data_IF_804186936636
#
_entry.id   IF_804186936636
#
_cell.length_a   1.000
_cell.length_b   1.000
_cell.length_c   1.000
_cell.angle_alpha   90.00
_cell.angle_beta   90.00
_cell.angle_gamma   90.00
#
_symmetry.space_group_name_H-M   'P 1'
#
loop_
_entity.id
_entity.type
_entity.pdbx_description
1 polymer ?
#
# COMPACT_ATOMS: atom_id res chain seq x y z
N UNK A 1 3.19 29.06 -55.98
CA UNK A 1 1.95 28.35 -55.07
C UNK A 1 2.08 26.84 -55.05
N UNK A 2 2.84 26.42 -55.52
CA UNK A 2 3.12 24.89 -55.13
C UNK A 2 4.34 24.58 -54.07
N UNK A 3 4.99 25.59 -52.81
CA UNK A 3 5.73 25.02 -52.15
C UNK A 3 5.46 25.33 -50.66
N UNK A 4 4.09 26.21 -49.99
CA UNK A 4 3.48 26.26 -49.50
C UNK A 4 2.42 25.06 -49.06
N UNK A 5 2.24 24.47 -49.51
CA UNK A 5 1.38 23.29 -49.16
C UNK A 5 2.22 22.39 -48.45
N UNK A 6 3.71 22.10 -48.63
CA UNK A 6 4.47 20.64 -48.52
C UNK A 6 4.64 21.42 -46.54
N UNK A 7 4.89 22.54 -46.39
CA UNK A 7 5.66 22.90 -45.13
C UNK A 7 4.21 23.01 -44.10
N UNK A 8 2.93 22.59 -44.75
CA UNK A 8 1.63 22.72 -43.71
C UNK A 8 1.54 21.11 -43.45
N UNK A 9 1.65 20.31 -44.16
CA UNK A 9 1.70 18.98 -44.02
C UNK A 9 3.00 18.25 -43.30
N UNK A 10 3.70 19.00 -43.04
CA UNK A 10 5.20 18.31 -42.22
C UNK A 10 4.55 18.64 -40.65
N UNK A 11 3.82 19.84 -40.31
CA UNK A 11 4.21 20.37 -38.98
C UNK A 11 2.71 19.52 -37.70
N UNK A 12 1.93 19.03 -39.10
CA UNK A 12 0.66 18.19 -38.32
C UNK A 12 1.33 16.97 -38.33
N UNK A 13 2.22 16.49 -38.89
CA UNK A 13 2.79 15.21 -38.36
C UNK A 13 3.68 15.16 -37.11
N UNK A 14 4.09 15.95 -36.91
CA UNK A 14 4.94 16.21 -35.42
C UNK A 14 3.86 16.26 -34.38
N UNK A 15 2.65 16.91 -34.54
CA UNK A 15 2.08 16.86 -32.74
C UNK A 15 1.18 15.60 -32.68
N UNK A 16 1.58 14.38 -33.24
CA UNK A 16 0.53 13.33 -33.23
C UNK A 16 1.47 11.87 -32.40
N UNK A 17 2.83 12.03 -32.03
CA UNK A 17 3.31 11.42 -31.28
C UNK A 17 4.05 12.23 -29.92
N UNK A 18 3.44 12.84 -29.35
CA UNK A 18 3.09 12.96 -28.33
C UNK A 18 2.46 11.83 -27.84
N UNK A 19 2.39 10.37 -27.21
CA UNK A 19 1.56 9.59 -26.83
C UNK A 19 2.21 9.57 -25.32
N UNK A 20 1.50 10.64 -24.39
CA UNK A 20 1.39 10.48 -23.28
C UNK A 20 1.59 9.17 -22.58
N UNK A 21 2.88 8.12 -22.32
CA UNK A 21 2.80 7.38 -21.61
C UNK A 21 1.99 7.87 -20.02
N UNK A 22 0.94 7.25 -19.90
CA UNK A 22 0.41 7.61 -19.08
C UNK A 22 0.86 6.52 -17.28
N UNK A 23 1.69 7.31 -16.58
CA UNK A 23 2.11 6.45 -15.91
C UNK A 23 1.07 5.27 -15.22
N UNK A 24 1.75 3.94 -14.92
CA UNK A 24 1.07 2.56 -14.93
C UNK A 24 0.35 2.60 -13.49
N UNK A 25 -0.70 3.53 -12.93
CA UNK A 25 -0.90 3.28 -11.70
C UNK A 25 -1.32 2.08 -11.50
N UNK A 26 -0.47 1.56 -10.57
CA UNK A 26 -0.40 -0.27 -10.01
C UNK A 26 -2.18 0.30 -9.18
N UNK A 27 -3.05 0.15 -9.84
CA UNK A 27 -4.77 0.35 -8.94
C UNK A 27 -5.23 -0.93 -9.10
N UNK A 28 -4.16 -2.22 -9.53
CA UNK A 28 -5.22 -3.54 -8.89
C UNK A 28 -5.66 -3.76 -7.72
N UNK A 29 -6.81 -4.31 -7.54
CA UNK A 29 -7.28 -4.48 -6.43
C UNK A 29 -6.60 -5.61 -5.73
N UNK A 30 -5.89 -5.42 -4.51
CA UNK A 30 -4.98 -6.99 -3.56
C UNK A 30 -5.87 -7.84 -3.44
N UNK A 31 -5.84 -9.01 -4.18
CA UNK A 31 -6.96 -9.93 -4.01
C UNK A 31 -6.36 -10.78 -2.64
N UNK A 32 -7.40 -11.04 -1.58
CA UNK A 32 -6.98 -11.28 -0.56
C UNK A 32 -7.85 -12.83 -1.14
N UNK A 33 -7.48 -14.05 -0.76
CA UNK A 33 -8.05 -15.73 -0.34
C UNK A 33 -9.05 -15.37 0.49
N UNK A 34 -10.53 -16.54 0.27
CA UNK A 34 -11.31 -15.91 0.92
C UNK A 34 -10.97 -16.34 2.43
N UNK A 35 -10.66 -17.61 2.49
CA UNK A 35 -9.60 -18.00 3.54
C UNK A 35 -9.71 -17.31 5.09
N UNK A 36 -8.07 -15.62 4.69
CA UNK A 36 -7.99 -14.85 5.44
C UNK A 36 -9.30 -13.75 5.07
N UNK A 37 -9.92 -13.61 4.01
CA UNK A 37 -10.99 -12.80 4.45
C UNK A 37 -12.20 -13.15 5.82
N UNK A 38 -12.51 -14.25 6.10
CA UNK A 38 -12.45 -15.14 6.86
C UNK A 38 -12.67 -14.89 8.32
N UNK A 39 -10.89 -14.85 8.34
CA UNK A 39 -9.93 -15.04 9.41
C UNK A 39 -10.38 -14.41 10.30
N UNK A 40 -10.63 -14.38 11.83
CA UNK A 40 -10.13 -13.48 12.74
C UNK A 40 -8.90 -13.46 13.66
N UNK A 41 -8.84 -12.21 14.32
CA UNK A 41 -8.00 -11.93 14.85
C UNK A 41 -7.95 -13.07 16.35
N UNK A 42 -7.30 -13.74 16.43
CA UNK A 42 -7.18 -14.88 17.53
C UNK A 42 -6.73 -14.14 18.82
N UNK A 43 -6.39 -12.77 19.06
CA UNK A 43 -5.79 -12.28 19.70
C UNK A 43 -6.33 -10.71 20.39
N UNK A 44 -6.64 -10.55 21.25
CA UNK A 44 -7.77 -9.48 21.96
C UNK A 44 -6.88 -8.56 21.92
N UNK A 45 -7.50 -7.20 21.50
CA UNK A 45 -6.66 -5.66 21.18
C UNK A 45 -6.47 -4.90 22.34
N UNK A 46 -5.92 -5.45 23.43
CA UNK A 46 -5.70 -4.82 24.70
C UNK A 46 -5.19 -3.97 24.55
N UNK A 47 -4.06 -3.37 26.06
CA UNK A 47 -3.03 -2.62 25.50
C UNK A 47 -1.95 -3.06 25.65
N UNK A 48 -1.76 -4.73 26.33
CA UNK A 48 -0.32 -5.09 25.83
C UNK A 48 0.22 -5.57 24.45
N UNK A 49 -0.75 -5.99 23.80
CA UNK A 49 -1.10 -6.61 22.22
C UNK A 49 -1.33 -5.20 21.23
N UNK A 50 -1.47 -3.96 21.93
CA UNK A 50 -1.43 -2.81 21.07
C UNK A 50 0.15 -2.03 20.95
N UNK A 51 0.52 -2.25 22.19
CA UNK A 51 1.69 -1.88 22.78
C UNK A 51 3.23 -2.56 21.86
N UNK A 52 2.59 -4.35 22.32
CA UNK A 52 3.59 -5.02 20.91
C UNK A 52 3.43 -4.66 19.21
N UNK A 53 2.60 -4.51 18.74
CA UNK A 53 2.20 -4.25 17.93
C UNK A 53 2.68 -2.87 17.11
N UNK A 54 2.63 -1.27 18.35
CA UNK A 54 3.16 -0.81 17.79
C UNK A 54 4.13 -0.41 17.92
N UNK A 55 5.27 -1.59 18.93
CA UNK A 55 6.83 -1.27 19.02
C UNK A 55 6.70 -2.27 17.15
N UNK A 56 6.53 -2.95 16.61
CA UNK A 56 6.97 -3.96 15.77
C UNK A 56 6.49 -3.00 14.43
N UNK A 57 5.69 -2.32 14.43
CA UNK A 57 5.05 -1.30 13.38
C UNK A 57 6.35 -0.03 12.95
N UNK A 58 7.03 0.20 14.48
CA UNK A 58 7.81 1.57 14.46
C UNK A 58 8.99 0.65 13.75
N UNK A 59 9.55 -0.40 14.34
CA UNK A 59 10.35 -1.01 13.53
C UNK A 59 10.54 -1.51 12.02
N UNK A 60 9.46 -1.94 11.62
CA UNK A 60 8.92 -2.51 10.35
C UNK A 60 8.30 -1.81 9.14
N UNK A 61 7.08 -0.53 9.59
CA UNK A 61 6.44 -0.14 9.06
C UNK A 61 6.04 1.10 8.61
N UNK A 62 6.80 1.88 9.72
CA UNK A 62 6.74 3.39 9.90
C UNK A 62 7.60 4.03 8.93
N UNK A 63 8.87 3.33 7.93
CA UNK A 63 9.61 3.80 7.26
C UNK A 63 8.97 4.41 5.89
N UNK A 64 7.31 3.52 5.33
CA UNK A 64 6.91 3.95 4.48
C UNK A 64 5.85 4.36 4.63
N UNK A 65 4.90 3.45 5.72
CA UNK A 65 3.36 3.74 6.13
C UNK A 65 3.30 5.19 6.71
N UNK A 66 4.42 5.93 7.22
CA UNK A 66 4.51 7.10 8.28
C UNK A 66 3.94 6.59 9.72
N UNK A 67 4.20 7.29 10.78
CA UNK A 67 4.21 7.54 12.37
C UNK A 67 2.79 7.03 12.44
N UNK A 68 1.51 8.10 12.01
CA UNK A 68 0.74 7.84 12.28
C UNK A 68 -0.55 7.25 10.90
N UNK A 69 0.80 6.19 10.57
CA UNK A 69 -0.29 5.35 9.13
C UNK A 69 -0.78 6.31 7.95
N UNK A 70 -0.08 7.60 7.81
CA UNK A 70 -0.62 8.55 6.71
C UNK A 70 0.08 8.07 4.90
N UNK A 71 0.81 7.51 5.58
CA UNK A 71 1.66 7.01 4.18
C UNK A 71 2.69 7.86 3.77
N UNK A 72 2.91 8.90 4.18
CA UNK A 72 3.72 9.93 4.42
C UNK A 72 5.59 9.61 4.56
N UNK A 73 5.76 7.89 5.28
CA UNK A 73 7.18 7.78 5.98
C UNK A 73 8.09 8.28 5.23
N UNK A 74 9.24 8.15 5.48
CA UNK A 74 10.66 9.05 5.16
C UNK A 74 10.75 7.78 3.73
N UNK A 75 10.54 6.70 3.60
CA UNK A 75 10.45 5.99 2.14
C UNK A 75 9.36 6.35 1.23
N UNK A 76 8.04 7.15 1.58
CA UNK A 76 6.86 6.50 0.74
C UNK A 76 7.12 7.43 -0.96
N UNK A 77 8.01 8.78 -0.67
CA UNK A 77 8.47 9.13 -1.95
C UNK A 77 9.14 8.33 -2.89
N UNK A 78 9.40 7.14 -2.79
CA UNK A 78 10.96 6.61 -3.23
C UNK A 78 9.88 5.38 -3.58
N UNK A 79 9.00 4.74 -3.55
CA UNK A 79 7.80 3.60 -3.60
C UNK A 79 7.31 4.28 -5.40
N UNK A 80 7.24 2.91 -6.23
CA UNK A 80 6.51 2.94 -7.29
C UNK A 80 4.91 2.85 -7.06
N UNK A 81 4.55 2.34 -5.60
CA UNK A 81 2.71 1.96 -5.11
C UNK A 81 3.25 2.96 -4.55
N UNK A 82 2.16 3.84 -4.27
CA UNK A 82 1.64 4.42 -2.56
C UNK A 82 1.90 3.47 -1.31
N UNK A 83 1.73 3.89 -0.47
CA UNK A 83 1.94 3.01 0.91
C UNK A 83 0.42 2.90 1.45
N UNK A 84 -0.72 3.65 1.06
CA UNK A 84 -1.90 4.27 1.39
C UNK A 84 -1.98 4.96 2.96
N UNK A 85 -3.51 5.05 3.36
CA UNK A 85 -3.40 5.37 4.67
C UNK A 85 -4.42 4.63 5.20
N UNK A 86 -3.55 4.20 6.29
CA UNK A 86 -4.54 3.80 7.32
C UNK A 86 -5.40 4.13 8.26
N UNK A 87 -5.66 5.31 7.97
CA UNK A 87 -6.63 6.11 8.91
C UNK A 87 -7.89 6.08 7.98
N UNK A 88 -7.96 6.06 6.81
CA UNK A 88 -9.32 5.74 6.04
C UNK A 88 -10.32 4.86 6.43
N UNK A 89 -11.62 5.08 5.95
CA UNK A 89 -12.39 3.88 6.63
C UNK A 89 -12.87 2.86 5.59
N UNK A 90 -11.84 3.06 4.39
CA UNK A 90 -11.61 2.58 3.09
C UNK A 90 -10.71 1.10 4.10
N UNK A 91 -9.97 1.49 4.75
CA UNK A 91 -8.67 0.74 5.21
C UNK A 91 -8.96 -0.15 6.07
N UNK A 92 -9.37 0.63 7.20
CA UNK A 92 -10.23 0.42 8.27
C UNK A 92 -11.48 -0.73 8.04
N UNK A 93 -12.21 -0.93 7.58
CA UNK A 93 -13.77 -1.70 7.10
C UNK A 93 -13.06 -2.57 6.30
N UNK A 94 -11.66 -2.97 6.36
CA UNK A 94 -10.78 -4.44 5.79
C UNK A 94 -11.52 -5.32 6.92
N UNK A 95 -11.01 -6.90 6.55
CA UNK A 95 -11.43 -7.82 7.85
C UNK A 95 -9.63 -7.84 8.60
N UNK A 96 -9.37 -8.32 9.36
CA UNK A 96 -8.25 -8.44 10.55
C UNK A 96 -7.35 -9.18 9.20
N UNK A 97 -7.70 -10.41 8.94
CA UNK A 97 -7.61 -11.31 8.40
C UNK A 97 -6.63 -10.77 6.92
N UNK A 98 -7.58 -10.25 6.47
CA UNK A 98 -7.06 -9.41 5.03
C UNK A 98 -5.89 -8.38 5.44
N UNK A 99 -5.45 -7.85 6.39
CA UNK A 99 -4.66 -7.50 6.85
C UNK A 99 -3.37 -8.42 7.18
N UNK A 100 -3.76 -9.11 7.95
CA UNK A 100 -2.15 -9.89 8.05
C UNK A 100 -1.99 -10.78 7.35
N UNK A 101 -2.66 -11.33 6.15
CA UNK A 101 -2.55 -12.26 5.15
C UNK A 101 -1.69 -10.80 3.90
N UNK A 102 -2.00 -9.42 4.10
CA UNK A 102 -1.23 -8.49 3.12
C UNK A 102 0.53 -7.96 3.85
N UNK A 103 0.36 -8.05 5.00
CA UNK A 103 1.68 -7.94 5.76
C UNK A 103 2.59 -9.38 5.78
N UNK A 104 1.72 -10.20 5.78
CA UNK A 104 2.81 -11.67 5.82
C UNK A 104 3.28 -11.67 4.39
N UNK A 105 2.62 -11.80 3.04
CA UNK A 105 2.53 -11.88 1.97
C UNK A 105 3.48 -11.08 1.17
N UNK A 106 3.04 -9.53 1.24
CA UNK A 106 3.48 -8.26 0.60
C UNK A 106 3.06 -8.38 -0.56
N UNK A 107 3.66 -7.07 -1.48
CA UNK A 107 3.01 -7.41 -2.95
C UNK A 107 3.97 -5.91 -3.58
N UNK A 108 4.55 -5.67 -4.64
CA UNK A 108 5.17 -4.70 -5.00
C UNK A 108 6.09 -4.39 -4.18
N UNK A 109 5.82 -2.99 -3.78
CA UNK A 109 6.97 -2.36 -3.08
C UNK A 109 7.14 -2.74 -1.64
N UNK A 110 6.07 -3.48 -0.86
CA UNK A 110 5.56 -3.78 0.48
C UNK A 110 6.38 -5.29 0.38
N UNK A 111 7.35 -5.24 1.14
CA UNK A 111 7.92 -6.79 1.02
C UNK A 111 6.93 -7.94 2.17
N UNK A 112 7.29 -8.95 1.86
CA UNK A 112 6.75 -10.22 2.98
C UNK A 112 7.47 -10.16 4.15
N UNK A 113 6.80 -9.82 5.09
CA UNK A 113 7.23 -10.18 6.73
C UNK A 113 7.29 -11.15 6.98
N UNK A 114 7.28 -12.57 6.30
CA UNK A 114 7.14 -13.96 7.00
C UNK A 114 8.82 -14.15 7.51
N UNK A 115 9.71 -13.46 6.98
CA UNK A 115 10.87 -13.78 7.61
C UNK A 115 11.40 -12.49 8.99
N UNK A 116 10.96 -11.56 8.60
CA UNK A 116 10.92 -10.35 9.39
C UNK A 116 10.21 -10.15 11.04
N UNK A 117 8.92 -10.61 10.39
CA UNK A 117 8.26 -11.25 11.52
C UNK A 117 7.58 -12.69 11.61
N UNK A 118 8.98 -13.53 12.13
CA UNK A 118 8.23 -14.98 12.13
C UNK A 118 7.37 -15.62 12.79
N UNK A 119 7.15 -14.94 13.86
CA UNK A 119 6.17 -15.42 15.06
C UNK A 119 4.48 -14.70 13.91
N UNK A 120 3.67 -15.74 14.04
CA UNK A 120 2.41 -15.03 13.19
C UNK A 120 1.41 -14.36 14.87
N UNK A 121 1.56 -14.36 15.68
CA UNK A 121 1.26 -13.81 17.25
C UNK A 121 1.60 -12.55 17.16
N UNK A 122 2.90 -11.81 16.88
CA UNK A 122 3.44 -10.80 16.35
C UNK A 122 2.76 -10.38 15.36
N UNK A 123 2.54 -10.65 13.89
CA UNK A 123 1.39 -10.10 13.21
C UNK A 123 0.30 -10.05 13.30
N UNK A 124 -0.58 -10.67 14.53
CA UNK A 124 -1.47 -10.57 14.82
C UNK A 124 -1.80 -9.04 16.18
N UNK A 125 -0.86 -8.78 16.74
CA UNK A 125 -0.43 -7.86 17.16
C UNK A 125 0.08 -6.02 16.60
N UNK A 126 0.40 -6.30 15.24
CA UNK A 126 0.46 -5.37 13.98
C UNK A 126 -0.70 -5.19 14.12
N UNK A 127 -1.70 -6.13 13.48
CA UNK A 127 -3.04 -5.79 13.20
C UNK A 127 -3.81 -5.62 14.18
N UNK A 128 -3.39 -5.58 15.41
CA UNK A 128 -4.43 -4.59 16.47
C UNK A 128 -4.31 -3.38 16.74
N UNK A 129 -2.75 -3.12 16.25
CA UNK A 129 -2.40 -1.81 16.13
C UNK A 129 -2.45 -0.77 14.92
N UNK A 130 -3.08 -1.50 14.17
CA UNK A 130 -2.98 -0.58 12.89
C UNK A 130 -4.59 -0.28 12.97
N UNK A 131 -5.26 -0.94 13.37
CA UNK A 131 -6.25 -0.85 13.63
C UNK A 131 -6.87 0.31 14.37
N UNK A 132 -6.08 0.56 15.48
CA UNK A 132 -6.20 1.88 16.64
C UNK A 132 -6.01 3.16 15.91
N UNK A 133 -5.32 3.59 14.52
CA UNK A 133 -5.02 4.47 13.76
C UNK A 133 -6.34 5.31 12.62
N UNK A 134 -7.84 4.74 13.09
CA UNK A 134 -8.52 5.50 12.72
C UNK A 134 -8.72 6.75 13.24
N UNK A 135 -9.05 7.96 12.54
CA UNK A 135 -9.77 9.02 12.95
C UNK A 135 -10.88 9.26 13.36
#
# INVERSE_FOLDING_TARGET
MKKGLLFIASILISLFLLSAVAPKQGNDPWIVPEKYEKMKNPFEANKESISIGKSLYSQHCKSCHGKEGLGDGPKAAQLDTPSGDFTTKEFQAQSDGAIFYKTREGRDDMPSFKKKIADEEDVWHVVNYVKTLED
#
